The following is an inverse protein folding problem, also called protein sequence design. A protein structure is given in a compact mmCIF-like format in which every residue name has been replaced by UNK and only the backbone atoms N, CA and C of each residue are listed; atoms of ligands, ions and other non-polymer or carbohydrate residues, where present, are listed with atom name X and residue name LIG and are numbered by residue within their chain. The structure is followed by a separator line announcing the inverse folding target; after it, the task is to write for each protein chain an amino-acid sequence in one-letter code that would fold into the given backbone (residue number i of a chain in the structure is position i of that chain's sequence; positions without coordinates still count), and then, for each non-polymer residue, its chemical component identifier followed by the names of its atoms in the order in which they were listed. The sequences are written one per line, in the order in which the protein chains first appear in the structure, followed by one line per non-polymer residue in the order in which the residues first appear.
data_IF_281488949342
#
_entry.id   IF_281488949342
#
_cell.length_a   1.000
_cell.length_b   1.000
_cell.length_c   1.000
_cell.angle_alpha   90.00
_cell.angle_beta   90.00
_cell.angle_gamma   90.00
#
_symmetry.space_group_name_H-M   'P 1'
#
loop_
_entity.id
_entity.type
_entity.pdbx_description
1 polymer ?
#
# COMPACT_ATOMS: atom_id res chain seq x y z
N UNK A 1 96.25 -36.29 8.03
CA UNK A 1 94.36 -36.92 7.99
C UNK A 1 94.52 -35.65 6.73
N UNK A 2 93.14 -36.06 6.08
CA UNK A 2 93.11 -35.20 4.95
C UNK A 2 91.29 -34.82 4.66
N UNK A 3 90.70 -33.80 4.61
CA UNK A 3 89.38 -33.35 4.19
C UNK A 3 89.07 -32.98 3.13
N UNK A 4 88.26 -33.41 2.32
CA UNK A 4 88.07 -33.42 1.48
C UNK A 4 85.92 -32.99 1.64
N UNK A 5 85.74 -32.13 0.43
CA UNK A 5 84.06 -31.96 0.29
C UNK A 5 83.67 -33.07 -1.15
N UNK A 6 82.87 -34.16 -0.96
CA UNK A 6 82.53 -35.00 -1.61
C UNK A 6 81.34 -34.78 -2.43
N UNK A 7 80.59 -33.85 -1.37
CA UNK A 7 79.38 -33.73 -2.31
C UNK A 7 78.68 -32.79 -1.54
N UNK A 8 77.88 -31.69 -1.92
CA UNK A 8 77.10 -30.48 -1.77
C UNK A 8 77.96 -29.22 -2.00
N UNK A 9 77.92 -27.96 -1.42
CA UNK A 9 78.11 -26.65 -1.80
C UNK A 9 79.40 -26.41 -1.24
N UNK A 10 80.88 -25.51 -1.92
CA UNK A 10 81.93 -25.83 -1.28
C UNK A 10 81.44 -24.15 -0.74
N UNK A 11 82.55 -23.90 0.68
CA UNK A 11 82.65 -23.13 1.41
C UNK A 11 82.80 -21.53 0.98
N UNK A 12 81.67 -21.15 0.60
CA UNK A 12 81.86 -19.80 0.17
C UNK A 12 80.48 -19.60 -0.72
N UNK A 13 80.20 -20.89 -1.28
CA UNK A 13 79.05 -20.66 -2.33
C UNK A 13 77.84 -20.77 -1.79
N UNK A 14 76.84 -19.79 -2.24
CA UNK A 14 75.31 -19.82 -1.72
C UNK A 14 74.81 -21.07 -2.05
N UNK A 15 73.39 -21.66 -0.97
CA UNK A 15 73.01 -22.76 -1.43
C UNK A 15 71.47 -22.20 -2.21
N UNK A 16 71.27 -22.86 -3.04
CA UNK A 16 69.55 -22.74 -3.84
C UNK A 16 68.36 -22.64 -2.89
N UNK A 17 67.49 -21.32 -3.22
CA UNK A 17 66.03 -21.22 -1.48
C UNK A 17 65.32 -22.61 -2.34
N UNK A 18 64.48 -23.05 -1.57
CA UNK A 18 63.60 -24.42 -1.67
C UNK A 18 64.09 -25.52 -1.77
N UNK A 19 65.63 -25.88 -1.66
CA UNK A 19 66.36 -26.79 -1.76
C UNK A 19 67.12 -27.62 -0.99
N UNK A 20 66.75 -29.11 -0.53
CA UNK A 20 67.90 -29.69 0.77
C UNK A 20 69.09 -29.93 0.46
N UNK A 21 70.19 -29.35 0.22
CA UNK A 21 71.51 -29.44 0.06
C UNK A 21 72.21 -30.37 1.12
N UNK A 22 72.39 -31.62 0.46
CA UNK A 22 73.36 -32.42 1.60
C UNK A 22 74.61 -32.24 1.33
N UNK A 23 75.32 -31.99 2.31
CA UNK A 23 76.69 -31.50 2.01
C UNK A 23 77.98 -32.86 2.97
N UNK A 24 78.69 -33.73 2.03
CA UNK A 24 79.11 -34.69 2.73
C UNK A 24 80.73 -34.13 2.21
N UNK A 25 81.74 -34.30 3.96
CA UNK A 25 82.84 -34.62 3.80
C UNK A 25 83.28 -35.43 4.23
N UNK A 26 84.85 -35.92 3.53
CA UNK A 26 84.93 -37.02 3.71
C UNK A 26 86.82 -37.10 4.40
N UNK A 27 87.13 -37.51 5.72
CA UNK A 27 87.94 -37.49 5.99
C UNK A 27 89.08 -39.22 6.29
N UNK A 28 90.14 -38.57 5.87
CA UNK A 28 90.99 -39.89 5.24
C UNK A 28 91.80 -40.04 6.10
N UNK A 29 92.59 -40.29 6.89
CA UNK A 29 93.85 -40.49 8.14
C UNK A 29 94.68 -41.12 7.35
N UNK A 30 95.91 -40.58 7.73
CA UNK A 30 97.62 -41.30 7.09
C UNK A 30 97.56 -42.56 6.63
N UNK A 31 96.91 -43.28 7.58
CA UNK A 31 96.93 -44.78 7.42
C UNK A 31 95.91 -45.13 6.28
N UNK A 32 94.90 -44.56 5.96
CA UNK A 32 93.71 -44.46 4.46
C UNK A 32 92.69 -44.96 4.77
N UNK A 33 92.06 -44.90 6.32
CA UNK A 33 90.93 -45.22 6.86
C UNK A 33 90.10 -43.73 6.69
N UNK A 34 88.77 -44.02 6.34
CA UNK A 34 88.01 -43.51 5.52
C UNK A 34 86.69 -43.03 6.67
N UNK A 35 86.40 -41.88 6.80
CA UNK A 35 85.37 -41.53 7.61
C UNK A 35 84.45 -40.30 6.86
N UNK A 36 83.03 -40.73 7.10
CA UNK A 36 82.35 -39.23 6.11
C UNK A 36 81.44 -38.66 7.09
N UNK A 37 81.23 -37.29 7.35
CA UNK A 37 80.45 -36.23 8.09
C UNK A 37 79.80 -35.66 7.26
N UNK A 38 78.55 -35.73 7.68
CA UNK A 38 77.00 -35.30 6.71
C UNK A 38 76.57 -34.75 7.29
N UNK A 39 76.00 -33.12 6.79
CA UNK A 39 74.82 -32.45 7.23
C UNK A 39 73.89 -32.27 5.97
N UNK A 40 72.71 -31.44 6.11
CA UNK A 40 71.80 -30.87 5.17
C UNK A 40 71.48 -29.58 5.35
N UNK A 41 71.65 -28.84 4.58
CA UNK A 41 71.45 -27.80 4.52
C UNK A 41 69.99 -26.88 3.76
N UNK A 42 68.70 -26.78 4.60
CA UNK A 42 67.81 -26.29 3.73
C UNK A 42 67.25 -24.83 3.86
N UNK A 43 67.21 -24.31 2.77
CA UNK A 43 67.32 -22.51 2.74
C UNK A 43 65.37 -22.19 2.26
N UNK A 44 64.74 -22.04 3.30
CA UNK A 44 63.44 -21.89 3.27
C UNK A 44 63.16 -20.43 2.63
N UNK A 45 62.30 -20.61 1.31
CA UNK A 45 61.72 -18.78 1.05
C UNK A 45 60.83 -18.61 2.54
N UNK A 46 61.18 -17.16 2.00
CA UNK A 46 60.52 -16.27 3.23
C UNK A 46 59.01 -16.23 2.27
N UNK A 47 58.50 -17.07 2.40
CA UNK A 47 57.15 -16.59 1.67
C UNK A 47 55.86 -16.25 3.00
N UNK A 48 55.58 -15.02 2.91
CA UNK A 48 55.14 -14.22 3.94
C UNK A 48 53.52 -14.86 3.71
N UNK A 49 52.59 -15.10 4.96
CA UNK A 49 51.10 -14.94 4.72
C UNK A 49 50.55 -14.14 3.67
N UNK A 50 49.74 -13.98 2.86
CA UNK A 50 49.03 -13.08 2.75
C UNK A 50 47.88 -12.09 3.82
N UNK A 51 47.72 -10.95 4.08
CA UNK A 51 46.87 -10.38 4.99
C UNK A 51 45.69 -10.47 5.32
N UNK A 52 44.99 -10.92 6.44
CA UNK A 52 43.83 -11.49 6.69
C UNK A 52 42.74 -10.49 5.90
N UNK A 53 41.84 -10.63 5.60
CA UNK A 53 40.71 -10.13 5.06
C UNK A 53 40.10 -8.89 5.52
N UNK A 54 40.84 -7.46 4.68
CA UNK A 54 40.10 -6.01 5.48
C UNK A 54 38.93 -6.12 6.36
N UNK A 55 38.42 -5.35 7.86
CA UNK A 55 37.04 -4.97 8.24
C UNK A 55 36.53 -3.83 7.40
N UNK A 56 35.71 -4.08 6.77
CA UNK A 56 34.81 -2.64 5.58
C UNK A 56 33.24 -2.49 6.07
N UNK A 57 32.86 -1.88 5.60
CA UNK A 57 31.43 -1.34 6.14
C UNK A 57 31.01 -0.09 5.33
N UNK A 58 30.03 -0.07 5.26
CA UNK A 58 29.07 1.15 4.94
C UNK A 58 29.14 2.14 5.75
N UNK A 59 29.62 3.33 5.47
CA UNK A 59 29.22 4.42 6.96
C UNK A 59 28.15 5.49 6.48
N UNK A 60 28.36 5.65 4.99
CA UNK A 60 27.16 6.58 4.57
C UNK A 60 26.15 5.55 2.88
N UNK A 61 25.24 5.65 3.35
CA UNK A 61 24.05 4.87 2.32
C UNK A 61 23.64 6.33 1.88
N UNK A 62 23.60 5.29 0.67
CA UNK A 62 22.65 6.18 -0.48
C UNK A 62 21.98 6.64 -0.45
N UNK A 63 21.20 7.88 -0.58
CA UNK A 63 19.93 8.61 -0.49
C UNK A 63 19.64 9.23 -1.59
N UNK A 64 17.74 9.37 -2.30
CA UNK A 64 16.75 10.10 -3.13
C UNK A 64 17.46 11.49 -3.46
N UNK A 65 18.21 12.24 -2.68
CA UNK A 65 19.36 13.18 -2.46
C UNK A 65 20.22 12.96 -3.08
N UNK A 66 20.97 12.28 -2.57
CA UNK A 66 22.12 11.75 -3.04
C UNK A 66 22.81 10.62 -3.30
N UNK A 67 22.72 10.13 -4.85
CA UNK A 67 22.92 8.46 -4.90
C UNK A 67 24.22 7.79 -4.97
N UNK A 68 25.05 8.53 -4.16
CA UNK A 68 26.42 7.74 -3.74
C UNK A 68 26.52 7.90 -2.56
N UNK A 69 27.09 6.71 -2.46
CA UNK A 69 27.52 6.15 -0.46
C UNK A 69 29.06 6.22 -0.29
N UNK A 70 29.50 5.55 0.75
CA UNK A 70 30.74 6.01 1.20
C UNK A 70 31.25 4.40 2.25
N UNK A 71 32.39 3.62 1.64
CA UNK A 71 32.76 3.01 2.17
C UNK A 71 34.20 2.75 2.78
N UNK A 72 34.49 2.32 3.93
CA UNK A 72 35.35 2.63 4.92
C UNK A 72 36.09 1.03 5.54
N UNK A 73 37.48 1.29 5.31
CA UNK A 73 38.08 -0.13 6.16
C UNK A 73 38.69 0.50 7.28
N UNK A 74 39.09 -0.53 8.26
CA UNK A 74 39.88 -0.20 9.14
C UNK A 74 41.08 -0.65 8.94
N UNK A 75 41.62 0.58 8.86
CA UNK A 75 43.69 0.63 8.38
C UNK A 75 44.38 0.34 9.30
N UNK A 76 45.44 -0.57 8.69
CA UNK A 76 46.56 -1.11 9.20
C UNK A 76 47.89 -0.98 8.99
N UNK A 77 49.05 -1.25 9.75
CA UNK A 77 49.91 0.06 9.68
C UNK A 77 50.77 -1.12 8.18
N UNK A 78 51.19 -0.95 7.34
CA UNK A 78 51.83 -1.94 5.93
C UNK A 78 50.92 -2.36 4.74
N UNK A 79 49.57 -1.82 5.36
CA UNK A 79 48.66 -1.91 3.79
C UNK A 79 48.22 -1.40 3.14
N UNK A 80 48.11 -1.97 2.05
CA UNK A 80 46.99 -0.84 1.21
C UNK A 80 45.81 -1.41 1.02
N UNK A 81 44.67 -0.75 0.75
CA UNK A 81 43.42 -1.20 0.09
C UNK A 81 43.03 -1.04 -1.14
N UNK A 82 42.44 -1.84 -2.12
CA UNK A 82 41.69 -1.46 -3.10
C UNK A 82 40.20 -2.07 -2.95
N UNK A 83 38.86 -1.47 -3.43
CA UNK A 83 37.76 -1.71 -3.94
C UNK A 83 37.93 -2.81 -5.28
N UNK A 84 38.94 -2.36 -6.12
CA UNK A 84 37.88 -2.48 -7.56
C UNK A 84 39.32 -4.22 -7.85
N UNK A 85 39.87 -4.21 -6.83
CA UNK A 85 41.27 -5.43 -7.28
C UNK A 85 42.67 -4.56 -8.38
N UNK A 86 42.33 -3.12 -8.72
CA UNK A 86 43.98 -2.49 -9.47
C UNK A 86 44.18 -1.47 -8.71
N UNK A 87 43.73 -0.53 -8.03
CA UNK A 87 43.72 0.46 -7.79
C UNK A 87 44.17 0.60 -5.97
N UNK A 88 44.89 0.64 -5.30
CA UNK A 88 45.02 0.11 -4.13
C UNK A 88 45.59 1.41 -3.55
N UNK A 89 45.15 2.07 -2.01
CA UNK A 89 45.80 3.19 -1.64
C UNK A 89 45.90 3.16 0.23
N UNK A 90 46.54 3.93 0.57
CA UNK A 90 46.66 3.61 2.08
C UNK A 90 45.51 4.09 2.85
N UNK A 91 44.78 5.21 2.38
CA UNK A 91 43.28 5.30 2.68
C UNK A 91 42.16 4.50 2.80
N UNK A 92 41.68 4.29 3.68
CA UNK A 92 40.90 3.45 4.13
C UNK A 92 39.32 3.53 3.92
N UNK A 93 39.43 4.71 2.79
CA UNK A 93 38.39 5.70 2.68
C UNK A 93 37.58 5.29 1.41
N UNK A 94 36.67 5.25 0.71
CA UNK A 94 36.38 5.04 -0.58
C UNK A 94 34.40 5.92 -0.79
N UNK A 95 34.91 7.15 -1.17
CA UNK A 95 33.60 8.08 -1.24
C UNK A 95 32.94 8.13 -3.17
N UNK A 96 31.68 8.73 -2.72
CA UNK A 96 31.02 8.74 -4.23
C UNK A 96 30.99 7.40 -5.08
N UNK A 97 30.58 6.45 -4.45
CA UNK A 97 30.32 4.93 -4.73
C UNK A 97 28.88 5.28 -5.58
N UNK A 98 28.92 4.30 -6.15
CA UNK A 98 27.25 3.85 -6.55
C UNK A 98 27.13 2.65 -6.11
N UNK A 99 25.86 2.49 -5.81
CA UNK A 99 25.07 1.33 -5.63
C UNK A 99 25.37 0.16 -5.87
N UNK A 100 26.33 -1.00 -5.48
CA UNK A 100 26.67 -2.07 -6.16
C UNK A 100 27.52 -3.16 -5.10
N UNK A 101 27.79 -4.21 -5.13
CA UNK A 101 28.81 -5.04 -4.30
C UNK A 101 30.29 -4.81 -4.73
N UNK A 102 30.88 -4.57 -3.34
CA UNK A 102 32.25 -3.99 -3.67
C UNK A 102 33.02 -5.27 -3.10
N UNK A 103 34.51 -5.76 -3.58
CA UNK A 103 35.21 -6.90 -2.99
C UNK A 103 36.19 -5.75 -2.41
N UNK A 104 36.69 -5.87 -1.21
CA UNK A 104 37.40 -4.70 -0.24
C UNK A 104 38.36 -6.15 -0.14
N UNK A 105 39.84 -5.87 -0.31
CA UNK A 105 40.92 -6.93 -0.33
C UNK A 105 41.81 -5.82 -0.06
N UNK A 106 43.00 -6.27 1.05
CA UNK A 106 44.39 -5.37 1.71
C UNK A 106 45.29 -6.24 0.61
N UNK A 107 46.45 -5.42 0.74
CA UNK A 107 48.07 -5.91 -0.05
C UNK A 107 48.72 -5.45 0.86
N UNK A 108 49.82 -5.95 1.25
CA UNK A 108 51.22 -6.51 1.74
C UNK A 108 52.41 -5.31 1.02
N UNK A 109 53.17 -5.06 1.86
CA UNK A 109 54.67 -4.96 1.13
C UNK A 109 55.43 -5.76 0.16
N UNK A 110 54.91 -6.86 0.21
CA UNK A 110 54.97 -8.12 -0.63
C UNK A 110 54.22 -8.45 -1.79
N UNK A 111 53.37 -7.64 -2.28
CA UNK A 111 52.42 -7.42 -3.22
C UNK A 111 51.61 -8.74 -3.11
N UNK A 112 51.14 -9.32 -1.68
CA UNK A 112 50.43 -10.39 -1.36
C UNK A 112 48.91 -9.47 -1.16
N UNK A 113 47.55 -10.25 -1.57
CA UNK A 113 46.73 -10.26 -1.56
C UNK A 113 45.37 -10.51 -0.70
N UNK A 114 44.80 -10.41 0.37
CA UNK A 114 44.22 -10.97 1.26
C UNK A 114 43.19 -11.31 0.06
N UNK A 115 42.08 -12.32 0.83
CA UNK A 115 41.08 -12.69 0.36
C UNK A 115 39.83 -11.21 0.71
N UNK A 116 39.06 -11.51 -0.44
CA UNK A 116 37.74 -10.19 -0.35
C UNK A 116 37.06 -10.45 0.66
N UNK A 117 36.56 -8.95 1.12
CA UNK A 117 35.14 -8.78 2.28
C UNK A 117 34.09 -8.11 1.49
N UNK A 118 32.75 -9.16 0.98
CA UNK A 118 31.96 -8.36 0.35
C UNK A 118 31.48 -7.53 0.98
N UNK A 119 31.45 -6.03 0.54
CA UNK A 119 30.48 -5.36 1.32
C UNK A 119 29.38 -4.73 0.07
N UNK A 120 27.91 -4.94 0.42
CA UNK A 120 27.36 -4.42 -0.36
C UNK A 120 26.55 -3.10 -0.29
N UNK A 121 26.80 -2.01 -1.16
CA UNK A 121 26.10 -1.12 -1.30
C UNK A 121 24.68 -0.51 -2.18
N UNK A 122 23.50 -0.38 -1.06
CA UNK A 122 22.25 -0.68 -1.72
C UNK A 122 21.70 0.68 -2.39
N UNK A 123 21.10 0.25 -3.40
CA UNK A 123 20.37 1.63 -3.91
C UNK A 123 19.60 2.14 -3.01
N UNK A 124 19.33 3.64 -3.05
CA UNK A 124 18.27 3.98 -2.88
C UNK A 124 16.31 4.00 -2.65
N UNK A 125 15.98 4.03 -1.85
CA UNK A 125 14.56 3.58 -2.18
C UNK A 125 14.03 4.77 -1.50
N UNK A 126 12.61 5.25 -2.40
CA UNK A 126 11.57 6.02 -2.02
C UNK A 126 11.08 5.92 -0.36
N UNK A 127 10.99 6.41 0.35
CA UNK A 127 9.65 6.48 1.41
C UNK A 127 8.24 6.20 1.09
N UNK A 128 7.85 5.16 1.59
CA UNK A 128 6.41 4.73 1.13
C UNK A 128 5.36 6.02 2.09
N UNK A 129 4.60 6.19 0.92
CA UNK A 129 3.10 7.15 1.09
C UNK A 129 2.39 6.41 2.15
N UNK A 130 1.99 6.85 3.19
CA UNK A 130 1.05 6.56 4.18
C UNK A 130 -0.23 7.21 3.76
N UNK A 131 -1.19 6.48 3.70
CA UNK A 131 -2.65 6.72 2.90
C UNK A 131 -3.23 6.75 4.09
N UNK A 132 -4.15 7.65 4.24
CA UNK A 132 -5.46 7.96 5.25
C UNK A 132 -6.35 7.08 4.20
N UNK A 133 -7.35 6.37 4.91
CA UNK A 133 -8.76 5.24 4.73
C UNK A 133 -8.15 4.34 3.49
N UNK A 134 -6.81 3.90 4.08
CA UNK A 134 -6.43 3.19 3.08
C UNK A 134 -6.28 3.51 1.38
N UNK A 135 -6.21 4.70 1.06
CA UNK A 135 -6.17 5.72 -0.03
C UNK A 135 -7.36 5.24 -1.00
N UNK A 136 -8.67 5.18 0.01
CA UNK A 136 -9.89 5.10 -0.27
C UNK A 136 -10.90 6.37 -0.50
N UNK A 137 -11.38 7.06 -1.29
CA UNK A 137 -12.32 8.11 -1.23
C UNK A 137 -13.52 7.82 -1.06
N UNK A 138 -14.51 8.39 -0.71
CA UNK A 138 -16.08 8.22 -1.23
C UNK A 138 -16.94 9.22 -1.41
N UNK A 139 -17.29 9.75 -2.15
CA UNK A 139 -17.75 10.70 -2.94
C UNK A 139 -19.01 11.00 -3.50
N UNK A 140 -19.92 11.88 -3.53
CA UNK A 140 -21.02 12.18 -4.21
C UNK A 140 -20.96 13.06 -5.29
N UNK A 141 -21.86 12.58 -6.56
CA UNK A 141 -21.19 13.69 -7.95
C UNK A 141 -21.78 14.89 -7.15
N UNK A 142 -22.08 15.75 -6.89
CA UNK A 142 -23.06 16.76 -6.18
C UNK A 142 -21.88 17.52 -4.87
N UNK A 143 -20.87 16.98 -4.54
CA UNK A 143 -20.25 17.09 -4.00
C UNK A 143 -18.84 18.26 -4.79
N UNK A 144 -18.09 19.04 -3.97
CA UNK A 144 -16.59 19.64 -4.13
C UNK A 144 -15.99 19.25 -5.16
N UNK A 145 -14.85 19.81 -5.94
CA UNK A 145 -13.65 19.20 -6.25
C UNK A 145 -13.15 18.59 -4.73
N UNK A 146 -12.17 17.32 -5.10
CA UNK A 146 -11.36 16.75 -3.93
C UNK A 146 -10.01 17.27 -3.65
N UNK A 147 -9.43 17.32 -3.20
CA UNK A 147 -7.77 17.04 -3.80
C UNK A 147 -6.97 15.77 -3.22
N UNK A 148 -6.84 14.93 -3.92
CA UNK A 148 -6.01 13.48 -3.62
C UNK A 148 -5.03 14.13 -2.70
N UNK A 149 -4.53 14.85 -3.08
CA UNK A 149 -3.24 14.77 -1.16
C UNK A 149 -4.06 15.08 -0.04
N UNK A 150 -5.03 15.02 -0.05
CA UNK A 150 -6.19 14.91 1.30
C UNK A 150 -6.13 13.18 2.05
N UNK A 151 -5.23 12.54 0.81
CA UNK A 151 -5.34 10.70 0.82
C UNK A 151 -3.85 10.61 1.49
N UNK A 152 -3.00 11.69 1.77
CA UNK A 152 -1.74 11.20 1.95
C UNK A 152 -1.66 11.68 3.37
N UNK A 153 -0.46 11.37 3.89
CA UNK A 153 -0.27 11.53 5.25
C UNK A 153 1.36 11.53 5.80
N UNK A 154 1.72 12.07 6.59
CA UNK A 154 3.01 12.56 6.79
C UNK A 154 4.19 13.13 5.51
N UNK A 155 4.93 13.04 5.86
CA UNK A 155 6.29 13.36 4.80
C UNK A 155 6.18 12.55 3.78
N UNK A 156 6.37 13.48 2.48
CA UNK A 156 6.29 12.75 0.93
C UNK A 156 6.84 13.52 0.31
N UNK A 157 7.50 13.27 -1.19
CA UNK A 157 7.74 13.69 -1.93
C UNK A 157 6.86 14.21 -2.97
N UNK A 158 6.85 15.54 -2.59
CA UNK A 158 5.57 16.40 -3.58
C UNK A 158 6.31 17.13 -4.66
N UNK A 159 7.18 16.50 -5.38
CA UNK A 159 7.60 16.44 -6.61
C UNK A 159 7.20 15.85 -8.27
N UNK A 160 5.83 14.70 -7.71
CA UNK A 160 5.36 14.11 -8.62
C UNK A 160 4.42 14.18 -8.93
N UNK A 161 3.51 13.77 -9.73
CA UNK A 161 2.30 14.27 -10.73
C UNK A 161 1.34 13.01 -10.87
N UNK A 162 0.19 13.67 -10.85
CA UNK A 162 -1.23 12.86 -10.90
C UNK A 162 -1.52 12.82 -12.22
N UNK A 163 -1.86 11.04 -11.92
CA UNK A 163 -2.24 10.68 -13.77
C UNK A 163 -3.70 9.98 -13.31
N UNK A 164 -4.56 10.43 -13.98
CA UNK A 164 -5.64 9.50 -14.21
C UNK A 164 -5.74 8.32 -15.41
N UNK A 165 -5.93 6.75 -14.52
CA UNK A 165 -5.62 5.80 -15.02
C UNK A 165 -6.83 5.02 -15.94
N UNK A 166 -7.53 5.79 -15.33
CA UNK A 166 -8.84 5.47 -15.90
C UNK A 166 -9.21 6.35 -16.96
N UNK A 167 -8.50 6.98 -17.56
CA UNK A 167 -8.95 8.59 -18.61
C UNK A 167 -10.49 8.86 -17.97
N UNK A 168 -10.90 9.31 -16.70
CA UNK A 168 -12.44 9.64 -16.45
C UNK A 168 -12.07 10.89 -17.27
N UNK A 169 -11.34 11.78 -17.24
CA UNK A 169 -11.51 13.23 -17.62
C UNK A 169 -11.62 14.32 -16.48
N UNK A 170 -11.82 13.81 -15.25
CA UNK A 170 -12.46 14.23 -14.22
C UNK A 170 -11.16 15.11 -13.35
N UNK A 171 -9.66 14.90 -13.78
CA UNK A 171 -8.73 15.34 -13.07
C UNK A 171 -8.16 16.25 -13.56
N UNK A 172 -7.78 17.59 -12.45
CA UNK A 172 -7.34 18.71 -13.02
C UNK A 172 -5.94 18.89 -11.97
N UNK A 173 -4.67 18.56 -12.23
CA UNK A 173 -3.59 19.05 -11.06
C UNK A 173 -3.95 17.69 -10.60
N UNK A 174 -4.22 18.15 -9.05
CA UNK A 174 -4.51 16.83 -7.82
C UNK A 174 -6.30 16.96 -7.40
N UNK A 175 -7.08 17.93 -8.21
CA UNK A 175 -8.14 18.15 -7.87
C UNK A 175 -8.79 16.91 -8.90
N UNK A 176 -10.01 16.36 -8.47
CA UNK A 176 -11.10 15.58 -9.17
C UNK A 176 -12.22 16.36 -8.85
N UNK A 177 -12.80 16.44 -10.11
CA UNK A 177 -14.08 17.25 -10.07
C UNK A 177 -14.88 15.97 -10.47
N UNK A 178 -16.03 15.19 -9.08
CA UNK A 178 -17.01 14.38 -9.48
C UNK A 178 -18.11 13.78 -10.15
N UNK A 179 -18.08 15.41 -10.80
CA UNK A 179 -19.51 16.21 -11.35
C UNK A 179 -19.47 15.59 -13.26
N UNK A 180 -18.06 15.12 -13.00
CA UNK A 180 -17.46 14.45 -14.78
C UNK A 180 -17.74 12.79 -14.24
N UNK A 181 -17.64 12.16 -13.57
CA UNK A 181 -17.77 10.96 -12.96
C UNK A 181 -19.31 10.67 -13.01
N UNK A 182 -18.74 8.96 -13.50
CA UNK A 182 -20.60 8.28 -13.43
C UNK A 182 -21.05 7.67 -12.10
N UNK A 183 -22.14 7.86 -11.51
CA UNK A 183 -22.68 6.96 -10.23
C UNK A 183 -22.60 6.09 -10.39
N UNK A 184 -22.27 5.34 -8.72
CA UNK A 184 -21.79 4.01 -8.44
C UNK A 184 -20.29 4.00 -9.01
N UNK A 185 -19.76 4.09 -9.64
CA UNK A 185 -18.54 4.14 -10.35
C UNK A 185 -17.11 4.30 -9.34
N UNK A 186 -16.02 3.91 -9.58
CA UNK A 186 -14.83 3.61 -8.88
C UNK A 186 -13.85 4.12 -9.89
N UNK A 187 -13.09 5.05 -9.72
CA UNK A 187 -11.61 5.56 -10.54
C UNK A 187 -10.75 5.43 -9.57
N UNK A 188 -9.44 4.96 -10.56
CA UNK A 188 -8.05 5.21 -9.71
C UNK A 188 -7.22 6.29 -10.73
N UNK A 189 -6.47 6.93 -9.34
CA UNK A 189 -5.46 7.77 -9.67
C UNK A 189 -4.12 7.37 -9.15
N UNK A 190 -3.17 7.62 -10.27
CA UNK A 190 -1.67 7.47 -9.67
C UNK A 190 -0.81 8.82 -9.66
N UNK A 191 0.23 8.60 -8.20
CA UNK A 191 0.76 9.89 -8.52
C UNK A 191 2.60 9.32 -8.21
N UNK A 192 3.12 9.48 -9.67
CA UNK A 192 3.83 9.22 -10.04
C UNK A 192 5.28 10.40 -9.66
N UNK A 193 6.07 9.49 -8.82
CA UNK A 193 7.40 10.44 -8.91
C UNK A 193 8.51 9.99 -9.40
N UNK A 194 9.47 11.05 -10.08
CA UNK A 194 10.14 10.72 -11.07
C UNK A 194 11.98 10.66 -10.45
N UNK A 195 13.08 10.17 -10.61
CA UNK A 195 14.07 10.60 -10.42
C UNK A 195 14.66 9.22 -10.22
N UNK A 196 16.02 9.01 -8.94
CA UNK A 196 16.54 8.34 -8.42
C UNK A 196 15.98 7.62 -7.62
N UNK A 197 14.81 7.55 -6.85
CA UNK A 197 13.65 6.88 -6.33
C UNK A 197 12.46 7.07 -6.43
N UNK A 198 12.46 6.54 -8.01
CA UNK A 198 11.21 6.69 -8.80
C UNK A 198 10.40 5.40 -8.18
N UNK A 199 8.81 6.32 -7.88
CA UNK A 199 7.91 5.92 -6.94
C UNK A 199 6.33 6.40 -7.49
N UNK A 200 5.63 5.01 -7.54
CA UNK A 200 3.98 4.83 -7.83
C UNK A 200 3.96 4.92 -6.68
N UNK A 201 2.26 5.81 -6.45
CA UNK A 201 0.94 5.29 -5.50
C UNK A 201 -0.07 5.47 -6.02
N UNK A 202 -1.07 4.53 -5.40
CA UNK A 202 -2.43 4.39 -6.08
C UNK A 202 -3.13 4.75 -4.95
N UNK A 203 -4.15 5.53 -5.49
CA UNK A 203 -5.73 5.88 -4.79
C UNK A 203 -6.99 5.69 -5.68
N UNK A 204 -8.11 5.90 -5.02
CA UNK A 204 -9.06 5.36 -5.56
C UNK A 204 -10.28 6.11 -4.75
N UNK A 205 -11.24 6.45 -5.86
CA UNK A 205 -12.41 7.52 -5.63
C UNK A 205 -13.36 6.83 -6.08
N UNK A 206 -14.65 6.25 -5.04
CA UNK A 206 -15.80 5.97 -5.60
C UNK A 206 -17.32 7.07 -5.35
N UNK A 207 -17.72 7.23 -6.77
CA UNK A 207 -18.65 7.56 -6.51
C UNK A 207 -20.18 7.31 -5.31
N UNK A 208 -20.58 7.43 -4.61
CA UNK A 208 -21.87 6.72 -4.40
C UNK A 208 -22.88 7.11 -4.53
N UNK A 209 -23.66 6.16 -5.04
CA UNK A 209 -25.47 6.31 -5.57
C UNK A 209 -26.30 6.50 -4.66
N UNK A 210 -25.88 6.17 -3.35
CA UNK A 210 -27.10 6.31 -2.17
C UNK A 210 -26.86 8.02 -1.74
N UNK A 211 -25.90 8.68 -2.28
CA UNK A 211 -25.41 10.10 -1.55
C UNK A 211 -27.13 11.29 -2.05
N UNK A 212 -27.68 10.71 -3.43
CA UNK A 212 -28.95 10.99 -3.61
C UNK A 212 -29.83 10.51 -2.84
N UNK A 213 -30.28 11.39 -1.64
CA UNK A 213 -31.37 11.00 -0.81
C UNK A 213 -32.56 11.50 -1.77
N UNK A 214 -33.48 10.77 -2.64
CA UNK A 214 -34.01 10.36 -3.66
C UNK A 214 -35.31 11.43 -2.40
N UNK A 215 -35.34 12.43 -3.11
CA UNK A 215 -36.67 13.53 -2.60
C UNK A 215 -38.22 13.00 -2.84
N UNK A 216 -38.82 12.67 -1.46
CA UNK A 216 -39.88 11.73 -1.48
C UNK A 216 -41.04 12.65 -2.60
N UNK A 217 -41.22 11.91 -3.55
CA UNK A 217 -42.49 12.29 -4.73
C UNK A 217 -43.53 12.18 -4.49
N UNK A 218 -44.13 13.39 -4.75
CA UNK A 218 -45.92 12.89 -4.66
C UNK A 218 -46.64 11.82 -4.91
N UNK A 219 -45.71 11.46 -6.37
CA UNK A 219 -46.06 10.03 -7.22
C UNK A 219 -46.04 8.80 -6.30
N UNK A 220 -44.57 8.59 -5.80
CA UNK A 220 -44.56 7.81 -4.74
C UNK A 220 -45.65 7.59 -3.83
N UNK A 221 -45.89 8.72 -3.01
CA UNK A 221 -46.66 9.16 -2.13
C UNK A 221 -48.13 8.35 -2.35
N UNK A 222 -48.45 8.65 -4.46
CA UNK A 222 -49.81 8.40 -4.45
C UNK A 222 -49.90 6.98 -4.96
N UNK A 223 -49.06 6.39 -5.38
CA UNK A 223 -48.76 4.90 -5.66
C UNK A 223 -49.26 4.59 -4.23
N UNK A 224 -48.59 4.65 -3.38
CA UNK A 224 -48.38 4.04 -2.07
C UNK A 224 -49.75 3.47 -1.18
N UNK A 225 -50.70 5.01 -1.84
CA UNK A 225 -51.91 4.81 -1.02
C UNK A 225 -53.01 3.54 -1.47
N UNK A 226 -53.72 2.83 -0.31
CA UNK A 226 -55.18 2.08 -0.67
C UNK A 226 -55.71 2.22 -1.56
N UNK A 227 -56.21 1.12 -2.71
CA UNK A 227 -57.45 1.47 -3.67
C UNK A 227 -58.36 0.68 -2.75
N UNK A 228 -58.73 0.05 -2.04
CA UNK A 228 -59.66 -0.84 -1.51
C UNK A 228 -59.28 -1.80 -0.08
N UNK A 229 -60.28 -1.22 0.67
CA UNK A 229 -60.14 -2.11 1.78
C UNK A 229 -61.34 -3.07 1.62
N UNK A 230 -61.09 -4.31 2.22
CA UNK A 230 -61.88 -5.16 2.58
C UNK A 230 -61.55 -6.07 3.62
N UNK A 231 -62.53 -5.39 4.80
CA UNK A 231 -61.97 -5.78 5.96
C UNK A 231 -62.85 -7.07 7.05
N UNK A 232 -62.06 -7.95 6.11
CA UNK A 232 -62.68 -9.62 6.32
C UNK A 232 -61.68 -10.56 7.63
N UNK A 233 -60.73 -9.46 7.62
CA UNK A 233 -59.89 -10.37 8.97
C UNK A 233 -58.60 -11.16 8.16
N UNK A 234 -58.58 -11.37 7.12
CA UNK A 234 -57.63 -12.11 6.24
C UNK A 234 -56.15 -11.50 6.19
N UNK A 235 -55.64 -10.47 6.86
CA UNK A 235 -54.69 -9.41 6.93
C UNK A 235 -54.47 -8.75 5.74
N UNK A 236 -55.17 -9.05 4.38
CA UNK A 236 -55.06 -8.15 2.94
C UNK A 236 -56.04 -7.38 2.79
N UNK A 237 -55.37 -6.13 2.97
CA UNK A 237 -56.27 -4.63 2.61
C UNK A 237 -57.58 -4.48 3.74
N UNK A 238 -57.25 -5.29 4.99
CA UNK A 238 -58.02 -4.64 6.00
C UNK A 238 -58.56 -3.25 6.42
N UNK A 239 -57.08 -2.76 6.19
CA UNK A 239 -56.94 -1.05 6.07
C UNK A 239 -57.27 -0.07 5.07
N UNK A 240 -57.02 0.63 5.36
CA UNK A 240 -57.05 1.97 4.19
C UNK A 240 -55.61 1.91 5.03
N UNK A 241 -54.49 2.08 3.91
CA UNK A 241 -53.36 2.60 4.71
C UNK A 241 -52.23 3.17 3.35
N UNK A 242 -51.16 3.90 4.22
CA UNK A 242 -50.30 4.76 3.14
C UNK A 242 -48.72 4.36 3.35
N UNK A 243 -48.39 3.95 2.37
CA UNK A 243 -47.12 3.24 2.90
C UNK A 243 -45.49 4.07 2.99
N UNK A 244 -45.68 5.24 2.93
CA UNK A 244 -44.72 5.96 3.05
C UNK A 244 -44.44 6.98 4.50
N UNK A 245 -44.35 5.82 5.37
CA UNK A 245 -43.90 6.84 6.80
C UNK A 245 -42.93 7.16 7.76
N UNK A 246 -42.06 6.38 7.31
CA UNK A 246 -40.83 6.66 8.46
C UNK A 246 -39.77 7.02 7.64
N UNK A 247 -39.51 7.70 6.36
CA UNK A 247 -38.37 7.21 6.11
C UNK A 247 -38.64 9.22 5.23
N UNK A 248 -39.59 9.93 5.11
CA UNK A 248 -40.25 11.19 4.75
C UNK A 248 -40.32 12.18 5.20
N UNK A 249 -40.61 11.93 7.06
CA UNK A 249 -40.79 13.01 7.96
C UNK A 249 -42.22 13.04 8.00
N UNK A 250 -43.16 12.54 6.70
CA UNK A 250 -44.29 13.19 6.81
C UNK A 250 -45.54 12.80 7.64
N UNK A 251 -46.63 13.76 7.97
CA UNK A 251 -47.96 13.43 8.93
C UNK A 251 -49.01 13.42 8.08
N UNK A 252 -50.04 12.47 8.27
CA UNK A 252 -51.27 12.37 7.49
C UNK A 252 -52.72 12.55 8.08
N UNK A 253 -53.43 13.83 7.50
CA UNK A 253 -54.53 14.17 8.17
C UNK A 253 -55.65 13.63 7.33
N UNK A 254 -56.39 12.28 7.32
CA UNK A 254 -57.29 11.80 6.35
C UNK A 254 -58.53 12.07 7.22
N UNK A 255 -59.51 12.38 5.72
CA UNK A 255 -60.68 12.45 5.48
C UNK A 255 -61.27 11.34 4.86
N UNK A 256 -62.78 10.57 4.72
CA UNK A 256 -62.71 10.10 3.89
C UNK A 256 -64.91 10.57 4.28
N UNK A 257 -65.27 10.00 2.61
CA UNK A 257 -66.86 10.83 2.25
C UNK A 257 -67.23 9.41 1.66
N UNK A 258 -68.86 9.98 1.64
CA UNK A 258 -69.51 9.04 0.99
C UNK A 258 -69.73 9.25 -0.59
N UNK A 259 -70.37 8.96 -1.48
CA UNK A 259 -70.47 9.22 -2.79
C UNK A 259 -71.77 10.55 -2.93
N UNK A 260 -71.76 10.78 -1.67
CA UNK A 260 -72.98 12.19 -1.47
C UNK A 260 -71.91 13.20 -0.96
N UNK A 261 -70.60 13.07 -0.83
CA UNK A 261 -69.99 14.03 -0.29
C UNK A 261 -70.25 14.29 1.62
N UNK A 262 -70.83 13.37 2.32
CA UNK A 262 -70.76 12.88 3.72
C UNK A 262 -69.98 12.73 4.28
N UNK A 263 -69.69 13.43 4.96
CA UNK A 263 -68.06 12.95 6.08
C UNK A 263 -68.53 11.69 6.78
N UNK A 264 -67.60 10.17 6.71
CA UNK A 264 -67.77 9.31 7.07
C UNK A 264 -66.81 8.74 8.07
N UNK A 265 -65.74 9.46 7.99
CA UNK A 265 -64.24 9.01 8.61
C UNK A 265 -63.57 10.67 8.61
N UNK A 266 -62.98 10.80 10.12
CA UNK A 266 -61.83 11.53 10.20
C UNK A 266 -60.71 11.10 11.33
N UNK A 267 -59.64 11.66 10.71
CA UNK A 267 -58.62 11.35 11.57
C UNK A 267 -57.24 12.42 11.67
N UNK A 268 -56.62 13.09 12.66
CA UNK A 268 -55.39 13.61 12.54
C UNK A 268 -54.34 12.47 12.87
N UNK A 269 -53.51 12.72 11.90
CA UNK A 269 -52.25 12.18 12.33
C UNK A 269 -52.23 10.47 12.25
N UNK A 270 -53.17 10.11 11.16
CA UNK A 270 -54.00 8.65 10.49
C UNK A 270 -52.86 7.61 10.46
N UNK A 271 -53.52 6.28 11.61
CA UNK A 271 -52.17 5.38 12.02
C UNK A 271 -52.55 4.44 10.90
N UNK A 272 -53.17 4.46 9.77
CA UNK A 272 -53.60 3.04 8.78
C UNK A 272 -54.23 2.26 9.69
N UNK A 273 -55.33 2.49 10.34
CA UNK A 273 -56.20 1.68 11.01
C UNK A 273 -57.91 1.69 10.47
N UNK A 274 -57.91 3.08 9.48
CA UNK A 274 -59.43 2.97 9.17
C UNK A 274 -59.76 1.01 8.65
N UNK A 275 -60.96 0.64 9.08
CA UNK A 275 -61.39 -0.68 8.46
C UNK A 275 -62.71 -0.37 7.80
N UNK A 276 -63.27 0.73 7.60
CA UNK A 276 -64.86 1.00 6.59
C UNK A 276 -65.72 1.44 7.88
N UNK A 277 -65.28 0.75 9.23
CA UNK A 277 -66.25 1.62 10.42
C UNK A 277 -66.61 3.12 10.48
N UNK A 278 -67.70 3.50 10.62
CA UNK A 278 -68.14 4.51 10.90
C UNK A 278 -69.42 4.72 12.09
N UNK A 279 -69.06 5.71 13.17
CA UNK A 279 -70.38 6.24 14.06
C UNK A 279 -71.44 7.12 13.33
N UNK A 280 -70.90 7.81 12.27
CA UNK A 280 -71.98 8.18 11.20
C UNK A 280 -72.64 7.38 10.15
N UNK A 281 -72.31 5.90 10.63
CA UNK A 281 -73.29 5.00 9.64
C UNK A 281 -74.95 4.57 9.69
N UNK A 282 -75.54 4.57 8.60
CA UNK A 282 -76.94 3.67 8.39
C UNK A 282 -76.93 2.76 9.32
N UNK A 283 -76.32 1.99 8.81
CA UNK A 283 -76.35 0.42 9.68
C UNK A 283 -76.17 0.32 11.09
N UNK A 284 -76.81 -0.79 11.84
CA UNK A 284 -76.89 -1.14 12.93
C UNK A 284 -75.40 -1.74 13.64
N UNK A 285 -74.64 -1.89 12.56
CA UNK A 285 -73.21 -2.34 13.35
C UNK A 285 -72.19 -1.44 12.51
N UNK A 286 -72.44 0.01 12.46
CA UNK A 286 -71.94 0.90 12.39
C UNK A 286 -70.63 0.55 11.22
N UNK A 287 -70.86 -0.50 10.33
CA UNK A 287 -70.08 -1.01 9.00
C UNK A 287 -70.87 0.12 7.92
N UNK A 288 -69.90 0.79 7.09
CA UNK A 288 -70.17 1.30 5.88
C UNK A 288 -70.08 0.47 4.84
N UNK A 289 -71.57 0.27 3.80
CA UNK A 289 -71.94 -0.49 2.91
C UNK A 289 -70.68 -0.79 1.68
N UNK A 290 -71.19 -1.61 1.17
CA UNK A 290 -70.31 -1.83 0.11
C UNK A 290 -70.16 -1.12 -0.89
N UNK A 291 -68.88 -0.07 -1.30
CA UNK A 291 -69.38 0.95 -2.98
C UNK A 291 -68.40 1.75 -2.47
N UNK A 292 -68.24 2.68 -3.51
CA UNK A 292 -66.71 3.68 -3.53
C UNK A 292 -67.41 4.91 -2.86
N UNK A 293 -65.78 5.30 -2.02
CA UNK A 293 -65.83 6.01 -1.07
C UNK A 293 -64.94 7.12 -1.96
N UNK A 294 -64.45 8.28 -0.83
CA UNK A 294 -64.03 9.38 -1.70
C UNK A 294 -63.04 10.01 -0.37
N UNK A 295 -61.86 9.99 -0.48
CA UNK A 295 -60.79 10.45 0.49
C UNK A 295 -59.91 12.04 0.59
N UNK A 296 -59.84 12.99 0.84
CA UNK A 296 -58.85 13.54 1.21
C UNK A 296 -57.59 13.65 2.05
N UNK A 297 -56.66 13.25 1.40
CA UNK A 297 -55.51 13.08 2.59
C UNK A 297 -54.73 14.64 2.46
N UNK A 298 -54.27 14.99 3.77
CA UNK A 298 -53.94 16.32 3.71
C UNK A 298 -52.18 15.92 4.41
N UNK A 299 -50.91 16.00 4.15
CA UNK A 299 -49.63 15.87 4.08
C UNK A 299 -48.97 16.76 4.62
N UNK A 300 -48.93 16.98 6.28
CA UNK A 300 -48.03 18.16 6.95
C UNK A 300 -46.93 17.83 6.83
N UNK A 301 -45.91 18.43 6.91
CA UNK A 301 -44.53 18.63 7.14
C UNK A 301 -43.95 18.57 5.31
N UNK A 302 -45.04 18.82 4.39
CA UNK A 302 -44.65 18.50 2.71
C UNK A 302 -45.28 19.86 2.19
N UNK A 303 -44.22 20.07 1.14
CA UNK A 303 -45.29 21.48 0.06
C UNK A 303 -46.38 20.68 -0.55
N UNK A 304 -46.33 19.75 -0.62
CA UNK A 304 -47.55 19.03 -1.32
C UNK A 304 -49.29 19.26 -0.99
N UNK A 305 -49.49 19.77 -2.27
CA UNK A 305 -51.16 20.06 -2.29
C UNK A 305 -51.95 18.97 -1.96
N UNK A 306 -53.03 18.78 -1.07
CA UNK A 306 -53.89 17.65 -0.73
C UNK A 306 -54.11 16.73 -1.95
N UNK A 307 -53.78 15.37 -1.37
CA UNK A 307 -54.57 14.36 -2.44
C UNK A 307 -55.81 13.90 -1.98
N UNK A 308 -56.46 13.77 -3.68
CA UNK A 308 -57.80 13.51 -3.43
C UNK A 308 -57.77 12.08 -4.16
N UNK A 309 -58.23 11.37 -3.96
CA UNK A 309 -58.53 10.26 -4.46
C UNK A 309 -59.80 9.41 -4.38
N UNK A 310 -60.08 8.00 -4.99
CA UNK A 310 -61.13 7.59 -4.42
C UNK A 310 -60.78 5.81 -3.96
N UNK A 311 -61.57 5.14 -2.94
CA UNK A 311 -61.69 4.06 -2.41
C UNK A 311 -62.53 2.97 -2.60
N UNK A 312 -62.48 1.62 -3.09
CA UNK A 312 -63.50 0.52 -2.75
C UNK A 312 -63.44 -0.13 -1.68
N UNK A 313 -64.56 0.01 -0.81
CA UNK A 313 -64.70 -0.71 0.56
C UNK A 313 -65.81 -2.28 0.14
N UNK A 314 -65.07 -3.13 0.11
CA UNK A 314 -65.67 -3.70 -0.19
C UNK A 314 -65.79 -5.21 1.15
N UNK A 315 -67.07 -4.59 1.62
CA UNK A 315 -67.96 -5.54 2.72
C UNK A 315 -68.33 -6.86 2.42
N UNK A 316 -68.45 -8.00 3.77
CA UNK A 316 -69.47 -9.58 3.12
C UNK A 316 -69.92 -9.62 3.88
#
# INVERSE_FOLDING_TARGET
TTVELTQGSASGEEFPVGVTTTVIYSITDASGNNVECIFTVTVNEDNPEPPSPPSASVTTETTCADPTGTITVETQEGLTYSIDGENYQESGVFENLEPDTYEVTAKDEFDQVSTATIVTLDPPVADEIVLVNQGVMNLCIEDSDFDLFELFSGEYDNTGTWIDTDNSGALQNSFVDPTQLNDGETYRFQYEVTGVCASITEVTVSINDDCVVLNCSIQDLRDSISKAVTPNGDNFNDFFTIGLDSECGFNYDLKIFNRWGAEVFTARNYQNNWDGFSENSFSSSNQLPSGTYYYILEIRNSEFEPIQGYIYLGTK
#
